data_IF_244763176842
#
_entry.id   IF_244763176842
#
_cell.length_a   1.000
_cell.length_b   1.000
_cell.length_c   1.000
_cell.angle_alpha   90.00
_cell.angle_beta   90.00
_cell.angle_gamma   90.00
#
_symmetry.space_group_name_H-M   'P 1'
#
loop_
_entity.id
_entity.type
_entity.pdbx_description
1 polymer ?
#
# COMPACT_ATOMS: atom_id res chain seq x y z
N UNK A 1 19.59 3.61 -8.09
CA UNK A 1 20.22 2.70 -6.84
C UNK A 1 20.09 3.31 -5.88
N UNK A 2 21.28 4.16 -5.48
CA UNK A 2 21.63 4.82 -3.79
C UNK A 2 20.49 5.75 -3.47
N UNK A 3 19.61 6.57 -4.22
CA UNK A 3 18.68 7.45 -3.94
C UNK A 3 17.21 5.97 -3.48
N UNK A 4 17.20 5.17 -3.72
CA UNK A 4 16.41 4.12 -3.51
C UNK A 4 16.37 3.67 -2.70
N UNK A 5 17.81 3.40 -2.30
CA UNK A 5 17.82 2.42 -0.95
C UNK A 5 17.92 3.26 0.19
N UNK A 6 18.34 4.75 0.02
CA UNK A 6 18.18 5.48 1.34
C UNK A 6 16.66 6.04 1.30
N UNK A 7 15.78 5.83 0.44
CA UNK A 7 14.44 5.87 0.79
C UNK A 7 13.97 5.04 1.64
N UNK A 8 14.27 3.68 1.15
CA UNK A 8 13.49 2.28 1.75
C UNK A 8 14.27 2.43 3.41
N UNK A 9 15.47 2.92 3.38
CA UNK A 9 15.84 2.89 4.97
C UNK A 9 15.22 3.94 6.05
N UNK A 10 14.54 4.68 5.32
CA UNK A 10 13.61 6.08 6.39
C UNK A 10 12.35 5.34 6.10
N UNK A 11 11.80 4.37 5.49
CA UNK A 11 10.73 3.84 5.41
C UNK A 11 10.40 2.87 5.87
N UNK A 12 11.25 1.77 6.22
CA UNK A 12 11.01 0.50 5.91
C UNK A 12 10.63 -0.16 7.96
N UNK A 13 10.75 0.79 8.22
CA UNK A 13 10.56 0.23 9.93
C UNK A 13 9.31 0.80 9.94
N UNK A 14 8.84 2.44 9.63
CA UNK A 14 7.57 2.66 10.23
C UNK A 14 6.69 1.81 9.33
N UNK A 15 6.74 1.34 7.52
CA UNK A 15 6.19 0.17 6.89
C UNK A 15 5.67 -0.87 7.86
N UNK A 16 6.97 -1.34 8.21
CA UNK A 16 6.87 -2.91 8.80
C UNK A 16 5.90 -2.76 10.27
N UNK A 17 5.84 -1.22 11.16
CA UNK A 17 4.66 -1.17 11.73
C UNK A 17 3.81 -0.91 11.63
N UNK A 18 3.70 -0.08 10.74
CA UNK A 18 1.87 0.07 9.53
C UNK A 18 1.19 -1.47 9.17
N UNK A 19 2.34 -2.30 8.76
CA UNK A 19 1.94 -3.66 8.92
C UNK A 19 1.34 -4.70 9.38
N UNK A 20 2.23 -4.36 10.55
CA UNK A 20 1.68 -5.12 11.55
C UNK A 20 0.79 -4.56 12.40
N UNK A 21 0.20 -3.17 12.50
CA UNK A 21 -1.08 -2.89 13.42
C UNK A 21 -2.19 -2.77 12.15
N UNK A 22 -1.98 -3.39 10.43
CA UNK A 22 -2.92 -3.22 9.58
C UNK A 22 -3.02 -4.67 9.30
N UNK A 23 -2.40 -5.92 9.69
CA UNK A 23 -2.61 -6.93 9.53
C UNK A 23 -4.47 -7.50 9.10
N UNK A 24 -5.44 -8.22 8.65
CA UNK A 24 -6.20 -8.74 8.93
C UNK A 24 -5.74 -10.53 8.23
N UNK A 25 -6.48 -11.21 9.37
CA UNK A 25 -6.60 -12.70 9.03
C UNK A 25 -7.60 -13.06 7.50
N UNK A 26 -7.09 -13.88 7.11
CA UNK A 26 -8.28 -14.38 5.88
C UNK A 26 -9.88 -14.38 6.31
N UNK A 27 -9.90 -15.15 7.64
CA UNK A 27 -10.55 -15.51 8.79
C UNK A 27 -11.57 -14.57 9.10
N UNK A 28 -11.03 -13.47 9.30
CA UNK A 28 -11.90 -12.37 10.00
C UNK A 28 -13.11 -12.05 9.21
N UNK A 29 -13.91 -12.19 9.88
CA UNK A 29 -15.23 -11.24 9.30
C UNK A 29 -15.61 -9.93 8.58
N UNK A 30 -16.33 -9.86 7.78
CA UNK A 30 -16.22 -8.21 7.49
C UNK A 30 -16.52 -7.03 8.18
N UNK A 31 -17.60 -7.81 9.09
CA UNK A 31 -18.36 -6.72 10.59
C UNK A 31 -17.07 -6.82 12.00
N UNK A 32 -16.32 -7.21 11.45
CA UNK A 32 -15.40 -7.33 12.74
C UNK A 32 -14.66 -6.33 13.46
N UNK A 33 -15.08 -5.75 14.51
CA UNK A 33 -14.31 -4.24 14.93
C UNK A 33 -12.31 -4.17 14.26
N UNK A 34 -11.71 -4.97 14.33
CA UNK A 34 -10.67 -4.91 14.14
C UNK A 34 -10.23 -4.70 12.47
N UNK A 35 -11.32 -4.59 11.52
CA UNK A 35 -11.69 -3.95 10.45
C UNK A 35 -11.80 -2.34 10.06
N UNK A 36 -12.34 -2.21 11.26
CA UNK A 36 -12.39 -0.71 11.24
C UNK A 36 -10.94 0.36 11.58
N UNK A 37 -10.45 -0.78 12.71
CA UNK A 37 -9.38 -0.34 13.31
C UNK A 37 -8.56 0.12 12.46
N UNK A 38 -8.27 -1.08 11.64
CA UNK A 38 -7.17 -1.17 10.43
C UNK A 38 -7.29 -0.10 9.59
N UNK A 39 -8.80 0.13 9.03
CA UNK A 39 -8.78 1.42 8.14
C UNK A 39 -8.40 2.50 8.78
N UNK A 40 -8.95 2.73 10.00
CA UNK A 40 -8.45 3.92 11.20
C UNK A 40 -6.94 3.99 10.87
N UNK A 41 -6.38 3.43 10.95
CA UNK A 41 -4.84 3.57 11.37
C UNK A 41 -4.60 3.71 9.68
N UNK A 42 -5.07 3.38 8.40
CA UNK A 42 -4.41 3.87 7.44
C UNK A 42 -5.15 5.31 7.01
N UNK A 43 -5.96 5.73 7.67
CA UNK A 43 -6.50 6.66 7.12
C UNK A 43 -5.89 7.50 7.78
N UNK A 44 -5.42 7.76 8.89
CA UNK A 44 -4.28 8.49 9.56
C UNK A 44 -2.97 8.78 9.46
N UNK A 45 -2.67 7.74 8.94
CA UNK A 45 -1.06 7.95 8.14
C UNK A 45 -0.98 8.50 6.69
N UNK A 46 -1.87 8.17 5.75
CA UNK A 46 -2.86 8.96 5.03
C UNK A 46 -2.92 10.38 4.83
N UNK A 47 -3.76 10.73 5.99
CA UNK A 47 -4.37 12.26 6.14
C UNK A 47 -2.99 12.88 6.76
N UNK A 48 -1.60 12.34 7.83
CA UNK A 48 -1.34 13.13 8.20
C UNK A 48 -0.40 13.76 7.38
N UNK A 49 0.03 13.11 6.04
CA UNK A 49 0.93 13.67 5.40
C UNK A 49 2.68 14.04 4.70
N UNK A 50 2.42 14.19 6.63
CA UNK A 50 3.89 14.70 6.64
C UNK A 50 5.11 13.64 6.03
N UNK A 51 4.88 12.42 6.11
CA UNK A 51 6.22 11.03 5.56
C UNK A 51 5.43 11.22 3.77
N UNK A 52 5.63 11.31 2.92
CA UNK A 52 4.77 10.88 1.46
C UNK A 52 4.94 9.70 1.04
N UNK A 53 6.53 9.19 1.80
CA UNK A 53 7.13 7.51 1.20
C UNK A 53 5.99 7.09 1.62
N UNK A 54 5.52 7.02 3.72
CA UNK A 54 4.96 6.36 3.99
C UNK A 54 3.71 6.23 3.83
N UNK A 55 3.08 7.10 3.38
CA UNK A 55 1.61 7.73 3.20
C UNK A 55 1.64 7.18 1.75
N UNK A 56 2.17 7.32 0.63
CA UNK A 56 2.28 6.21 -0.84
C UNK A 56 2.29 4.59 -0.44
N UNK A 57 2.63 4.25 0.51
CA UNK A 57 2.68 2.78 1.26
C UNK A 57 1.18 2.26 1.72
N UNK A 58 0.94 3.07 2.27
CA UNK A 58 -0.03 3.20 3.06
C UNK A 58 -1.61 3.54 2.07
N UNK A 59 -1.41 4.20 1.17
CA UNK A 59 -2.54 4.28 0.53
C UNK A 59 -2.53 2.86 -0.75
N UNK A 60 -1.70 2.44 -1.29
CA UNK A 60 -1.50 0.94 -1.98
C UNK A 60 -1.74 -0.12 -0.78
N UNK A 61 -1.80 0.42 0.14
CA UNK A 61 -1.96 -1.37 1.13
C UNK A 61 -3.11 -0.81 1.51
N UNK A 62 -3.97 0.33 1.72
CA UNK A 62 -5.17 0.61 1.86
C UNK A 62 -6.41 -0.27 0.77
N UNK A 63 -5.94 0.15 -0.67
CA UNK A 63 -6.08 -0.62 -1.96
C UNK A 63 -6.45 -2.05 -1.82
N UNK A 64 -5.20 -2.98 -1.08
CA UNK A 64 -5.23 -3.77 -1.09
C UNK A 64 -6.27 -4.50 0.43
N UNK A 65 -6.41 -3.83 1.38
CA UNK A 65 -7.24 -3.87 2.46
C UNK A 65 -8.73 -3.77 1.59
N UNK A 66 -8.99 -2.75 0.63
CA UNK A 66 -10.31 -2.92 0.45
C UNK A 66 -10.95 -4.24 -0.60
N UNK A 67 -9.68 -4.49 -1.12
CA UNK A 67 -10.12 -5.67 -2.28
C UNK A 67 -10.26 -6.96 -1.26
N UNK A 68 -9.51 -7.25 -0.19
CA UNK A 68 -9.69 -8.17 0.16
C UNK A 68 -11.04 -8.40 0.82
N UNK A 69 -11.47 -7.10 1.41
CA UNK A 69 -13.24 -6.92 2.51
C UNK A 69 -13.75 -7.08 1.20
N UNK A 70 -13.82 -6.69 0.33
CA UNK A 70 -14.72 -7.10 -1.18
C UNK A 70 -14.89 -8.22 -1.37
N UNK A 71 -13.73 -9.10 -1.27
CA UNK A 71 -13.52 -10.50 -1.79
C UNK A 71 -14.56 -10.97 -0.27
N UNK A 72 -14.50 -10.83 0.78
CA UNK A 72 -14.69 -11.07 1.78
C UNK A 72 -16.20 -11.30 1.65
N UNK A 73 -16.62 -9.61 1.79
CA UNK A 73 -18.46 -9.39 1.76
C UNK A 73 -18.63 -11.00 0.08
N UNK A 74 -18.18 -10.69 -0.65
CA UNK A 74 -18.74 -11.71 -1.91
C UNK A 74 -18.85 -13.17 -1.21
N UNK A 75 -18.00 -13.80 -0.15
CA UNK A 75 -17.99 -15.03 0.42
C UNK A 75 -19.08 -15.17 1.00
N UNK A 76 -19.24 -13.94 1.94
CA UNK A 76 -20.43 -14.16 3.20
C UNK A 76 -21.20 -14.38 2.32
N UNK A 77 -21.53 -13.26 0.89
CA UNK A 77 -22.78 -13.42 0.22
C UNK A 77 -23.53 -14.54 -0.41
N UNK A 78 -22.17 -15.10 -0.92
CA UNK A 78 -22.41 -16.57 -1.38
C UNK A 78 -22.88 -17.60 0.00
N UNK A 79 -22.19 -17.96 0.82
CA UNK A 79 -22.29 -18.39 2.05
C UNK A 79 -24.45 -17.85 2.49
N UNK A 80 -24.95 -16.85 2.06
CA UNK A 80 -25.84 -16.48 2.97
C UNK A 80 -26.19 -15.71 4.04
N UNK A 81 -24.87 -15.38 4.59
CA UNK A 81 -24.60 -14.14 5.93
C UNK A 81 -25.02 -13.60 5.42
N UNK A 82 -25.09 -12.42 4.42
CA UNK A 82 -25.56 -11.17 4.01
C UNK A 82 -26.61 -11.40 2.94
N UNK A 83 -27.77 -10.64 2.87
CA UNK A 83 -29.04 -10.47 1.91
C UNK A 83 -28.50 -9.89 0.81
N UNK A 84 -28.81 -9.87 -0.34
CA UNK A 84 -28.55 -9.46 -1.67
C UNK A 84 -29.70 -8.69 -1.85
N UNK A 85 -29.55 -7.53 -1.81
CA UNK A 85 -29.96 -6.46 -1.84
C UNK A 85 -29.77 -5.77 -4.21
N UNK A 86 -30.49 -5.76 -4.43
CA UNK A 86 -30.58 -5.37 -6.10
C UNK A 86 -30.14 -3.69 -6.05
N UNK A 87 -29.21 -3.79 -6.78
CA UNK A 87 -29.13 -2.55 -6.78
C UNK A 87 -27.49 -1.99 -5.54
N UNK A 88 -27.56 -3.26 -4.78
CA UNK A 88 -26.11 -2.41 -4.05
C UNK A 88 -25.10 -3.61 -3.91
N UNK A 89 -24.59 -3.09 -4.33
CA UNK A 89 -23.07 -4.32 -4.95
C UNK A 89 -21.95 -4.97 -3.48
N UNK A 90 -20.97 -5.51 -3.67
CA UNK A 90 -20.01 -5.92 -2.91
C UNK A 90 -19.16 -4.09 -2.56
N UNK A 91 -18.46 -3.72 -3.64
CA UNK A 91 -17.88 -2.87 -2.82
C UNK A 91 -18.83 -1.53 -2.55
N UNK A 92 -20.32 -1.39 -2.55
CA UNK A 92 -21.04 -0.59 -1.91
C UNK A 92 -20.59 -0.98 -0.23
N UNK A 93 -20.97 -2.32 -0.04
CA UNK A 93 -20.99 -2.47 1.38
C UNK A 93 -19.65 -2.19 2.18
N UNK A 94 -18.36 -2.66 1.16
CA UNK A 94 -17.18 -2.49 1.72
C UNK A 94 -17.35 -0.45 2.19
N UNK A 95 -17.96 0.20 1.04
CA UNK A 95 -17.89 2.10 0.93
C UNK A 95 -18.48 2.41 2.54
N UNK A 96 -19.97 1.35 3.02
CA UNK A 96 -20.30 1.43 3.98
C UNK A 96 -19.74 1.24 5.48
N UNK A 97 -18.58 0.26 5.01
CA UNK A 97 -17.84 -0.57 6.44
C UNK A 97 -16.49 0.87 6.55
N UNK A 98 -16.45 1.36 5.36
CA UNK A 98 -15.14 2.46 5.47
C UNK A 98 -16.28 3.35 6.26
N UNK A 99 -16.87 3.53 5.78
CA UNK A 99 -17.89 4.85 6.40
C UNK A 99 -18.10 4.86 7.84
N UNK A 100 -18.56 3.86 8.41
CA UNK A 100 -18.61 3.64 9.73
C UNK A 100 -17.70 3.41 10.37
N UNK A 101 -16.27 2.98 9.86
CA UNK A 101 -15.32 3.19 10.29
C UNK A 101 -14.32 4.74 10.54
N UNK A 102 -14.53 5.66 9.90
CA UNK A 102 -14.42 7.04 9.99
C UNK A 102 -15.09 7.77 11.87
N UNK A 103 -13.91 8.41 12.71
CA UNK A 103 -14.17 8.56 13.34
C UNK A 103 -15.20 10.18 13.23
N UNK A 104 -15.03 11.11 12.18
CA UNK A 104 -15.67 12.25 11.84
C UNK A 104 -16.39 11.52 10.50
N UNK A 105 -17.81 12.11 10.50
CA UNK A 105 -18.96 12.19 9.71
C UNK A 105 -18.15 12.76 8.38
N UNK A 106 -17.50 11.59 7.05
CA UNK A 106 -16.86 12.04 5.96
C UNK A 106 -18.09 11.99 4.81
N UNK A 107 -18.24 12.97 4.26
CA UNK A 107 -19.14 12.55 2.89
C UNK A 107 -18.72 11.04 1.92
N UNK A 108 -19.70 11.12 1.33
CA UNK A 108 -19.30 9.32 0.58
C UNK A 108 -18.66 9.61 0.00
N UNK A 109 -18.43 10.69 -1.04
CA UNK A 109 -17.73 11.35 -2.25
C UNK A 109 -16.19 11.18 -1.87
N UNK A 110 -15.82 11.55 -0.38
CA UNK A 110 -14.09 11.76 -0.44
C UNK A 110 -13.73 10.57 0.12
N UNK A 111 -14.70 9.30 1.00
CA UNK A 111 -13.99 8.05 0.77
C UNK A 111 -14.28 7.37 -0.55
N UNK A 112 -14.67 7.35 -1.58
CA UNK A 112 -14.88 7.16 -3.12
C UNK A 112 -13.14 8.06 -4.00
N UNK A 113 -13.05 9.13 -3.49
CA UNK A 113 -12.22 9.59 -3.95
C UNK A 113 -10.92 9.10 -3.38
N UNK A 114 -10.69 8.85 -1.95
CA UNK A 114 -9.73 7.94 -1.15
C UNK A 114 -9.45 6.65 -2.10
N UNK A 115 -10.21 6.13 -2.15
CA UNK A 115 -10.30 4.60 -2.32
C UNK A 115 -9.78 4.52 -4.15
N UNK A 116 -10.16 6.16 -4.74
CA UNK A 116 -9.22 6.33 -6.17
C UNK A 116 -8.39 5.99 -6.21
N UNK A 117 -7.63 7.62 -5.22
CA UNK A 117 -6.21 7.26 -5.15
C UNK A 117 -5.31 6.18 -4.83
N UNK A 118 -5.83 5.76 -3.71
CA UNK A 118 -5.46 4.67 -3.12
C UNK A 118 -5.27 2.95 -4.33
N UNK A 119 -6.17 3.34 -5.49
CA UNK A 119 -6.09 2.25 -6.34
C UNK A 119 -5.30 2.78 -7.17
N UNK A 120 -5.13 4.06 -7.72
CA UNK A 120 -4.17 4.83 -8.59
C UNK A 120 -2.55 4.13 -8.17
N UNK A 121 -2.07 4.36 -6.67
CA UNK A 121 -0.91 3.90 -5.98
C UNK A 121 -0.69 2.10 -6.34
N UNK A 122 -1.41 1.92 -5.58
CA UNK A 122 -1.69 0.46 -5.96
C UNK A 122 -1.50 -0.16 -7.26
N UNK A 123 -1.98 0.26 -8.19
CA UNK A 123 -1.53 -0.02 -9.81
C UNK A 123 -0.10 0.56 -10.21
N UNK A 124 -0.01 1.72 -10.29
CA UNK A 124 1.46 1.74 -9.90
C UNK A 124 2.45 1.25 -9.28
N UNK A 125 2.34 0.54 -7.63
CA UNK A 125 3.15 -0.64 -7.06
C UNK A 125 3.17 -1.62 -8.13
N UNK A 126 2.24 -2.24 -8.62
CA UNK A 126 2.13 -3.35 -9.40
C UNK A 126 1.77 -4.24 -8.12
N UNK A 127 2.85 -5.55 -8.62
CA UNK A 127 3.49 -6.47 -7.10
C UNK A 127 3.88 -6.12 -6.08
N UNK A 128 5.00 -4.91 -6.53
CA UNK A 128 6.18 -4.27 -5.27
C UNK A 128 5.59 -3.33 -5.00
N UNK A 129 5.00 -3.37 -3.47
CA UNK A 129 4.75 -2.01 -2.96
C UNK A 129 5.95 -1.35 -3.03
N UNK A 130 7.12 -1.55 -2.35
CA UNK A 130 8.39 -0.97 -2.47
C UNK A 130 8.59 0.45 -3.69
N UNK A 131 8.23 -0.73 -4.87
CA UNK A 131 8.72 0.14 -6.00
C UNK A 131 7.93 1.73 -5.78
N UNK A 132 6.61 1.99 -5.10
CA UNK A 132 6.52 3.31 -4.85
C UNK A 132 7.73 4.18 -4.54
N UNK A 133 8.71 4.28 -4.01
CA UNK A 133 9.70 5.19 -3.63
C UNK A 133 10.31 5.76 -4.84
N UNK A 134 10.71 4.78 -5.67
CA UNK A 134 11.51 5.50 -7.07
C UNK A 134 10.38 6.25 -7.29
N UNK A 135 9.25 6.84 -7.45
CA UNK A 135 8.59 8.09 -8.12
C UNK A 135 8.53 9.20 -7.40
N UNK A 136 9.15 10.55 -7.85
CA UNK A 136 9.25 11.41 -7.42
C UNK A 136 7.81 12.22 -6.75
N UNK A 137 8.07 13.56 -5.56
CA UNK A 137 7.29 13.98 -5.30
C UNK A 137 5.62 14.57 -5.91
N UNK A 138 6.26 15.01 -7.33
CA UNK A 138 5.57 15.55 -8.24
C UNK A 138 4.56 14.41 -8.82
N UNK A 139 4.78 13.02 -8.42
CA UNK A 139 4.16 12.09 -8.71
C UNK A 139 2.54 12.39 -7.70
N UNK A 140 2.53 12.69 -6.24
CA UNK A 140 1.58 13.23 -5.55
C UNK A 140 0.57 13.85 -5.89
N UNK A 141 0.99 15.07 -6.56
CA UNK A 141 -0.61 15.62 -7.13
C UNK A 141 -0.92 15.35 -8.27
N UNK A 142 -0.12 14.62 -8.98
CA UNK A 142 -0.83 14.04 -10.42
C UNK A 142 -1.79 12.72 -10.38
N UNK A 143 -1.68 11.62 -8.86
CA UNK A 143 -2.42 10.74 -8.57
C UNK A 143 -3.48 11.79 -7.59
N UNK A 144 -3.45 12.64 -7.17
CA UNK A 144 -4.67 13.49 -6.13
C UNK A 144 -5.54 14.06 -7.60
N UNK A 145 -4.83 14.50 -8.73
CA UNK A 145 -5.77 15.31 -9.32
C UNK A 145 -7.11 14.19 -10.07
N UNK A 146 -7.93 15.29 -10.29
CA UNK A 146 -9.59 14.56 -10.40
C UNK A 146 -9.57 13.99 -11.86
N UNK A 147 -8.69 14.59 -12.50
CA UNK A 147 -8.92 14.35 -14.63
C UNK A 147 -7.99 13.63 -14.61
N UNK A 148 -6.99 13.13 -13.75
CA UNK A 148 -6.37 11.74 -14.11
C UNK A 148 -6.94 10.75 -14.91
N UNK A 149 -6.05 10.27 -15.88
CA UNK A 149 -6.44 9.19 -16.98
C UNK A 149 -7.02 7.40 -16.02
N UNK A 150 -7.65 6.97 -16.41
CA UNK A 150 -8.39 5.70 -15.87
C UNK A 150 -7.05 5.22 -15.53
N UNK A 151 -7.56 3.72 -14.70
CA UNK A 151 -6.44 3.22 -13.90
C UNK A 151 -5.76 1.94 -15.06
N UNK A 152 -6.41 2.26 -16.22
CA UNK A 152 -5.97 1.32 -17.43
C UNK A 152 -4.36 2.24 -17.89
N UNK A 153 -4.85 3.38 -18.08
CA UNK A 153 -3.43 4.26 -18.44
C UNK A 153 -2.75 4.24 -17.58
N UNK A 154 -3.10 4.22 -16.24
CA UNK A 154 -2.06 4.24 -15.12
C UNK A 154 -1.49 2.56 -15.21
N UNK A 155 -2.10 1.73 -15.54
CA UNK A 155 -1.49 0.43 -15.37
C UNK A 155 -0.20 0.86 -16.75
N UNK A 156 -0.24 0.96 -17.78
CA UNK A 156 0.18 1.52 -19.18
C UNK A 156 1.68 2.34 -18.51
N UNK A 157 1.91 3.37 -18.23
CA UNK A 157 2.67 3.67 -17.40
C UNK A 157 3.63 3.06 -16.51
N UNK A 158 2.73 2.47 -15.56
CA UNK A 158 3.43 1.18 -14.33
C UNK A 158 4.59 0.26 -15.40
N UNK A 159 3.70 -0.18 -16.15
CA UNK A 159 4.54 -1.30 -17.46
C UNK A 159 5.73 -0.75 -18.14
N UNK A 160 5.85 0.70 -18.45
CA UNK A 160 6.68 1.36 -19.23
C UNK A 160 7.48 1.63 -18.20
N UNK A 161 7.48 1.91 -17.06
CA UNK A 161 8.66 2.40 -16.05
C UNK A 161 8.94 1.13 -15.81
N UNK A 162 8.47 0.40 -15.39
CA UNK A 162 8.98 -1.74 -15.26
C UNK A 162 9.70 -1.60 -16.23
N UNK A 163 9.33 -1.59 -17.56
CA UNK A 163 9.89 -1.71 -18.73
C UNK A 163 11.63 -1.17 -18.63
N UNK A 164 11.60 -0.16 -18.16
CA UNK A 164 12.90 0.93 -18.26
C UNK A 164 13.81 0.84 -16.24
N UNK A 165 13.22 -0.18 -16.26
CA UNK A 165 13.83 -0.43 -14.83
C UNK A 165 15.06 -1.33 -14.61
N UNK A 166 16.06 -1.13 -14.15
CA UNK A 166 16.58 -2.60 -13.62
C UNK A 166 16.71 -3.48 -12.91
N UNK A 167 16.41 -4.65 -13.32
CA UNK A 167 15.75 -5.84 -12.88
C UNK A 167 16.54 -5.91 -11.11
N UNK A 168 17.47 -5.42 -10.84
CA UNK A 168 17.83 -5.46 -9.57
C UNK A 168 16.89 -4.53 -8.14
N UNK A 169 16.45 -3.75 -8.74
CA UNK A 169 15.57 -3.02 -8.23
C UNK A 169 14.26 -3.58 -7.60
N UNK A 170 13.85 -4.40 -8.88
CA UNK A 170 12.46 -5.34 -8.14
C UNK A 170 12.95 -6.47 -7.73
N UNK A 171 14.26 -7.14 -8.00
CA UNK A 171 14.82 -8.39 -6.54
C UNK A 171 15.10 -7.46 -5.51
N UNK A 172 14.90 -6.05 -5.21
CA UNK A 172 15.59 -5.69 -3.57
C UNK A 172 14.05 -5.45 -2.95
N UNK A 173 12.77 -5.08 -3.89
CA UNK A 173 11.59 -4.63 -4.02
C UNK A 173 10.95 -5.60 -3.00
N UNK A 174 11.24 -6.90 -4.22
CA UNK A 174 10.70 -8.42 -3.72
C UNK A 174 11.17 -9.08 -2.15
N UNK A 175 12.16 -8.72 -2.11
CA UNK A 175 13.30 -9.24 -1.23
C UNK A 175 12.54 -8.78 0.31
N UNK A 176 12.48 -7.39 0.14
CA UNK A 176 12.50 -6.75 1.80
C UNK A 176 10.99 -6.51 1.53
N UNK A 177 10.39 -6.99 0.56
CA UNK A 177 8.94 -7.26 0.91
C UNK A 177 8.31 -8.11 1.97
N UNK A 178 9.14 -9.12 1.34
CA UNK A 178 9.13 -10.47 2.22
C UNK A 178 9.74 -10.75 3.45
N UNK A 179 10.44 -9.78 3.63
CA UNK A 179 11.47 -9.99 5.16
C UNK A 179 10.84 -9.26 5.67
N UNK A 180 9.76 -8.17 5.17
CA UNK A 180 9.37 -7.06 6.45
C UNK A 180 7.56 -7.72 6.77
N UNK A 181 7.49 -8.79 5.65
CA UNK A 181 6.01 -9.38 6.06
C UNK A 181 5.94 -10.47 7.03
N UNK A 182 7.30 -11.46 6.64
CA UNK A 182 8.46 -12.33 7.80
C UNK A 182 8.21 -12.10 8.98
N UNK A 183 8.64 -11.13 9.09
CA UNK A 183 8.90 -10.22 10.43
C UNK A 183 7.72 -10.10 11.07
N UNK A 184 6.85 -9.06 10.41
CA UNK A 184 5.57 -8.75 10.97
C UNK A 184 4.51 -10.20 11.24
N UNK A 185 4.42 -11.33 10.57
CA UNK A 185 4.05 -12.21 10.59
C UNK A 185 4.63 -12.85 12.13
N UNK A 186 5.54 -12.88 12.06
CA UNK A 186 6.73 -13.76 13.24
C UNK A 186 6.30 -12.64 14.53
N UNK A 187 6.04 -11.54 14.57
CA UNK A 187 5.89 -10.68 15.79
C UNK A 187 7.71 -10.26 15.52
N UNK A 188 8.48 -10.32 14.85
CA UNK A 188 9.88 -9.43 15.05
C UNK A 188 9.63 -8.25 14.61
N UNK A 189 10.76 -7.44 15.64
CA UNK A 189 11.01 -5.94 15.06
C UNK A 189 11.84 -6.25 13.80
N UNK A 190 11.75 -5.16 13.00
CA UNK A 190 13.14 -4.66 11.97
C UNK A 190 14.15 -4.24 12.61
N UNK A 191 15.12 -5.39 13.20
CA UNK A 191 16.46 -4.65 14.14
C UNK A 191 17.61 -3.93 13.48
N UNK A 192 18.19 -3.82 13.94
CA UNK A 192 19.22 -3.26 13.40
C UNK A 192 20.38 -4.02 12.87
N UNK A 193 20.38 -5.15 12.71
CA UNK A 193 20.96 -5.71 11.93
C UNK A 193 20.13 -6.29 10.77
N UNK A 194 19.44 -6.39 10.21
CA UNK A 194 18.55 -5.64 9.36
C UNK A 194 18.29 -4.82 8.44
N UNK A 195 18.68 -3.50 9.41
CA UNK A 195 19.27 -2.24 9.01
C UNK A 195 20.51 -2.36 8.36
N UNK A 196 21.46 -3.39 8.95
CA UNK A 196 22.69 -3.43 9.18
C UNK A 196 23.42 -3.65 7.87
N UNK A 197 22.47 -4.62 7.12
CA UNK A 197 22.26 -5.36 6.02
C UNK A 197 21.96 -4.34 4.78
N UNK A 198 21.02 -3.80 5.08
CA UNK A 198 20.46 -2.96 4.43
C UNK A 198 21.60 -1.69 3.51
N UNK A 199 21.88 -0.92 4.86
CA UNK A 199 23.21 -0.05 4.51
C UNK A 199 24.62 -0.80 4.12
N UNK A 200 25.02 -2.02 4.51
CA UNK A 200 25.85 -2.74 3.71
C UNK A 200 25.80 -2.91 1.89
N UNK A 201 24.43 -3.21 1.43
CA UNK A 201 23.74 -3.51 0.25
C UNK A 201 24.04 -1.76 0.08
N UNK A 202 23.38 -1.18 0.35
CA UNK A 202 23.64 0.38 -0.16
C UNK A 202 25.16 0.57 -0.52
N UNK A 203 25.94 0.52 0.26
CA UNK A 203 27.02 0.96 0.46
C UNK A 203 28.01 0.43 -0.91
N UNK A 204 27.60 -1.03 -1.19
CA UNK A 204 27.90 -1.58 -2.16
C UNK A 204 27.95 -1.56 -3.91
N UNK A 205 26.49 -0.37 -3.73
CA UNK A 205 26.04 -0.40 -4.78
C UNK A 205 26.48 0.96 -5.40
N UNK A 206 26.55 2.36 -4.17
CA UNK A 206 27.71 3.02 -4.25
C UNK A 206 28.54 2.87 -4.93
N UNK A 207 29.50 2.03 -4.26
CA UNK A 207 30.88 1.80 -4.99
C UNK A 207 31.00 1.24 -6.29
N UNK A 208 29.89 0.22 -7.28
CA UNK A 208 29.49 -0.11 -7.76
C UNK A 208 29.07 0.64 -9.03
N UNK A 209 28.61 1.78 -8.52
CA UNK A 209 28.26 2.75 -9.40
C UNK A 209 29.18 4.20 -9.79
N UNK A 210 30.07 4.13 -8.64
CA UNK A 210 31.55 4.75 -8.69
C UNK A 210 32.84 4.14 -9.87
N UNK A 211 32.42 2.75 -9.59
CA UNK A 211 33.52 2.21 -10.22
C UNK A 211 32.98 2.00 -12.29
N UNK A 212 32.11 2.74 -12.29
CA UNK A 212 31.26 2.22 -13.75
C UNK A 212 31.65 3.86 -14.62
N UNK A 213 31.80 4.85 -13.61
CA UNK A 213 32.19 6.64 -14.76
C UNK A 213 33.31 6.26 -14.49
#
# INVERSE_FOLDING_TARGET
>A
MALFMQKLESVIEPWSILLGQTRLSCETPSSDPRVFSVLKVLDAVIANGDDRLLSRLAQAHLARVLDILEARVAMERQNGHLHRRNGYRNASIVLDIYLSAQDVVLPRRTLIERKRVAKRWSELAGAWPLFLLVYSEEAEEIMQHRNLPDNAMIRLIASRVFAESPSQLFETCEYWTEAVEAAVVANRPIDNRVMGSLRTETRRWERVAQSAA
#
